data_IF_423091788943
#
_entry.id   IF_423091788943
#
_cell.length_a   1.000
_cell.length_b   1.000
_cell.length_c   1.000
_cell.angle_alpha   90.00
_cell.angle_beta   90.00
_cell.angle_gamma   90.00
#
_symmetry.space_group_name_H-M   'P 1'
#
loop_
_entity.id
_entity.type
_entity.pdbx_description
1 polymer ?
#
# COMPACT_ATOMS: atom_id res chain seq x y z
N UNK A 1 -8.59 9.75 5.83
CA UNK A 1 -8.89 10.44 5.03
C UNK A 1 -10.39 10.65 4.55
N UNK A 2 -10.94 11.69 4.19
CA UNK A 2 -12.31 11.88 4.00
C UNK A 2 -12.59 12.01 2.39
N UNK A 3 -13.36 11.17 2.12
CA UNK A 3 -13.52 10.91 0.83
C UNK A 3 -14.38 12.44 -0.14
N UNK A 4 -14.76 13.24 0.40
CA UNK A 4 -15.47 14.59 -0.26
C UNK A 4 -14.43 15.70 0.03
N UNK A 5 -13.55 16.42 -0.33
CA UNK A 5 -13.06 17.48 -0.19
C UNK A 5 -14.35 19.01 -0.31
N UNK A 6 -13.85 19.84 0.64
CA UNK A 6 -15.17 21.00 0.31
C UNK A 6 -14.33 21.34 -0.38
N UNK A 7 -14.95 22.27 -1.25
CA UNK A 7 -14.70 23.33 -2.26
C UNK A 7 -13.05 24.07 -1.63
N UNK A 8 -13.33 24.75 -0.67
CA UNK A 8 -12.68 25.86 -0.23
C UNK A 8 -11.00 24.69 0.63
N UNK A 9 -11.25 23.90 0.16
CA UNK A 9 -9.94 22.81 0.68
C UNK A 9 -9.53 22.58 -0.50
N UNK A 10 -9.19 22.54 -1.40
CA UNK A 10 -8.95 22.55 -2.56
C UNK A 10 -7.05 22.32 -2.74
N UNK A 11 -6.92 21.18 -3.24
CA UNK A 11 -5.29 20.70 -2.97
C UNK A 11 -4.17 21.92 -4.44
N UNK A 12 -3.52 22.09 -3.73
CA UNK A 12 -2.65 23.01 -4.70
C UNK A 12 -2.07 22.15 -5.79
N UNK A 13 -1.52 20.81 -5.09
CA UNK A 13 -0.99 20.07 -6.34
C UNK A 13 -1.86 18.62 -6.13
N UNK A 14 -1.93 18.04 -7.11
CA UNK A 14 -2.30 16.22 -7.24
C UNK A 14 -1.81 15.52 -5.86
N UNK A 15 -2.68 14.86 -5.59
CA UNK A 15 -2.89 14.47 -4.17
C UNK A 15 -3.72 13.00 -4.21
N UNK A 16 -3.61 11.75 -3.32
CA UNK A 16 -4.37 10.95 -3.95
C UNK A 16 -4.29 10.37 -1.83
N UNK A 17 -5.22 9.97 -1.72
CA UNK A 17 -6.18 9.48 -0.56
C UNK A 17 -6.40 7.69 -0.05
N UNK A 18 -5.47 7.85 0.90
CA UNK A 18 -6.01 6.00 1.14
C UNK A 18 -7.11 6.09 2.07
N UNK A 19 -8.07 5.62 1.50
CA UNK A 19 -9.54 5.06 2.35
C UNK A 19 -9.29 4.01 3.25
N UNK A 20 -10.06 3.36 4.59
CA UNK A 20 -10.00 2.47 5.11
C UNK A 20 -9.70 0.69 4.27
N UNK A 21 -10.86 0.39 3.11
CA UNK A 21 -10.80 -0.55 2.11
C UNK A 21 -8.92 -0.60 1.95
N UNK A 22 -8.24 0.74 1.65
CA UNK A 22 -6.85 0.67 0.84
C UNK A 22 -5.74 0.28 1.77
N UNK A 23 -6.05 1.08 2.95
CA UNK A 23 -5.33 0.45 4.02
C UNK A 23 -4.95 -0.60 4.96
N UNK A 24 -6.77 -1.42 4.49
CA UNK A 24 -6.61 -2.95 5.11
C UNK A 24 -6.27 -3.72 4.45
N UNK A 25 -6.14 -3.25 2.65
CA UNK A 25 -5.16 -3.88 1.79
C UNK A 25 -3.94 -4.26 2.27
N UNK A 26 -3.36 -2.74 2.24
CA UNK A 26 -2.02 -2.68 2.49
C UNK A 26 -1.34 -3.32 3.71
N UNK A 27 -1.84 -3.66 4.76
CA UNK A 27 -2.18 -3.86 6.07
C UNK A 27 -2.01 -5.43 6.13
N UNK A 28 -2.76 -5.94 5.44
CA UNK A 28 -2.82 -7.36 5.11
C UNK A 28 -1.85 -7.91 4.28
N UNK A 29 -1.46 -7.13 3.19
CA UNK A 29 -0.62 -7.81 2.70
C UNK A 29 0.57 -7.81 3.01
N UNK A 30 1.08 -7.09 4.01
CA UNK A 30 2.00 -6.38 4.82
C UNK A 30 2.34 -7.92 6.37
N UNK A 31 1.24 -8.14 6.43
CA UNK A 31 1.19 -9.41 7.34
C UNK A 31 1.43 -10.33 6.93
N UNK A 32 0.88 -10.88 5.54
CA UNK A 32 1.34 -11.54 4.76
C UNK A 32 2.95 -11.98 4.40
N UNK A 33 3.39 -10.93 4.15
CA UNK A 33 4.80 -10.87 3.82
C UNK A 33 5.35 -11.30 5.03
N UNK A 34 4.95 -10.89 6.02
CA UNK A 34 5.99 -11.61 7.43
C UNK A 34 5.33 -13.19 7.61
N UNK A 35 4.11 -13.24 6.90
CA UNK A 35 3.87 -15.31 7.90
C UNK A 35 4.79 -15.52 6.59
N UNK A 36 5.30 -15.30 5.60
CA UNK A 36 6.87 -16.18 4.89
C UNK A 36 7.25 -16.33 4.88
N UNK A 37 8.23 -15.65 6.64
CA UNK A 37 9.41 -15.66 7.18
C UNK A 37 9.08 -17.14 8.40
N UNK A 38 7.75 -17.49 8.65
CA UNK A 38 7.34 -18.15 9.36
C UNK A 38 7.85 -19.81 9.20
N UNK A 39 7.92 -20.37 8.11
CA UNK A 39 8.64 -21.85 8.25
C UNK A 39 10.41 -21.74 7.65
N UNK A 40 10.88 -20.39 7.56
CA UNK A 40 12.24 -20.16 7.34
C UNK A 40 12.86 -19.72 8.91
N UNK A 41 13.97 -20.43 8.95
CA UNK A 41 15.51 -20.16 9.47
C UNK A 41 15.41 -18.34 8.90
N UNK A 42 15.78 -17.61 9.45
CA UNK A 42 16.31 -16.06 8.60
C UNK A 42 17.48 -16.05 7.88
N UNK A 43 18.46 -16.96 8.85
CA UNK A 43 19.74 -16.99 8.14
C UNK A 43 19.91 -17.43 6.76
N UNK A 44 18.76 -18.67 6.19
CA UNK A 44 18.11 -18.88 5.02
C UNK A 44 17.85 -18.43 3.87
N UNK A 45 17.58 -17.02 4.34
CA UNK A 45 16.50 -16.62 3.26
C UNK A 45 17.54 -15.88 2.39
N UNK A 46 17.66 -15.78 0.92
CA UNK A 46 18.22 -14.90 0.06
C UNK A 46 17.73 -13.63 0.07
N UNK A 47 18.09 -12.75 -0.62
CA UNK A 47 17.44 -11.36 -0.59
C UNK A 47 16.84 -11.50 -1.77
N UNK A 48 17.27 -12.14 -2.90
CA UNK A 48 16.77 -12.49 -3.73
C UNK A 48 14.66 -12.94 -3.73
N UNK A 49 14.70 -14.29 -3.03
CA UNK A 49 13.64 -14.04 -2.29
C UNK A 49 12.95 -13.32 -1.51
N UNK A 50 13.41 -12.58 -0.36
CA UNK A 50 12.98 -11.63 0.32
C UNK A 50 12.70 -10.42 -1.18
N UNK A 51 13.26 -10.38 -2.41
CA UNK A 51 12.64 -9.53 -3.18
C UNK A 51 11.51 -10.25 -4.10
N UNK A 52 11.26 -11.30 -4.09
CA UNK A 52 10.10 -12.36 -4.85
C UNK A 52 9.05 -11.97 -3.86
N UNK A 53 9.25 -12.05 -2.48
CA UNK A 53 7.66 -11.74 -1.82
C UNK A 53 7.64 -10.64 -1.48
N UNK A 54 8.10 -9.27 -1.57
CA UNK A 54 7.93 -8.19 -1.94
C UNK A 54 7.19 -7.68 -3.34
N UNK A 55 7.54 -8.57 -4.45
CA UNK A 55 6.72 -7.97 -5.50
C UNK A 55 5.35 -9.12 -5.17
N UNK A 56 5.60 -10.15 -4.99
CA UNK A 56 4.55 -10.72 -4.72
C UNK A 56 3.21 -10.46 -4.06
N UNK A 57 3.76 -9.58 -2.39
CA UNK A 57 2.93 -9.07 -1.77
C UNK A 57 2.76 -7.84 -1.99
N UNK A 58 2.68 -7.32 -3.23
CA UNK A 58 2.69 -6.14 -3.72
C UNK A 58 3.30 -4.74 -2.97
N UNK A 59 4.43 -5.04 -2.09
CA UNK A 59 5.28 -3.79 -1.45
C UNK A 59 6.26 -3.40 -2.36
N UNK A 60 6.63 -3.47 -3.30
CA UNK A 60 7.59 -2.55 -4.24
C UNK A 60 7.02 -1.12 -4.14
N UNK A 61 7.79 -0.65 -4.72
CA UNK A 61 8.12 1.03 -5.20
C UNK A 61 6.53 1.10 -5.86
N UNK A 62 6.43 0.61 -7.02
CA UNK A 62 5.04 0.95 -8.20
C UNK A 62 3.64 0.52 -8.03
N UNK A 63 3.75 -0.31 -6.97
CA UNK A 63 2.64 -1.38 -5.98
C UNK A 63 2.35 -0.01 -4.84
N UNK A 64 3.33 0.32 -4.10
CA UNK A 64 2.94 1.31 -2.80
C UNK A 64 2.57 2.16 -3.59
N UNK A 65 2.98 2.76 -4.41
CA UNK A 65 2.48 4.16 -5.51
C UNK A 65 0.41 4.29 -5.84
N UNK A 66 0.52 2.98 -6.36
CA UNK A 66 -0.84 2.67 -7.56
C UNK A 66 -2.08 2.19 -6.70
N UNK A 67 -1.47 0.88 -6.40
CA UNK A 67 -2.58 -0.08 -5.40
C UNK A 67 -3.35 0.36 -3.98
N UNK A 68 -2.49 1.45 -3.26
CA UNK A 68 -3.16 1.42 -2.03
C UNK A 68 -3.48 3.24 -1.88
N UNK A 69 -3.54 3.93 -3.11
CA UNK A 69 -4.17 5.33 -2.89
C UNK A 69 -5.53 4.81 -4.01
N UNK A 70 -6.04 5.82 -3.91
CA UNK A 70 -7.72 6.91 -4.46
C UNK A 70 -7.76 8.19 -4.79
N UNK A 71 -8.02 8.43 -6.55
CA UNK A 71 -8.32 9.46 -6.34
C UNK A 71 -9.67 10.46 -5.38
N UNK A 72 -8.88 11.92 -4.71
CA UNK A 72 -10.17 11.96 -3.97
C UNK A 72 -11.39 12.74 -4.76
N UNK A 73 -12.52 12.69 -4.14
CA UNK A 73 -13.71 13.04 -4.73
C UNK A 73 -14.18 14.82 -4.54
N UNK A 74 -13.91 15.35 -5.28
CA UNK A 74 -13.93 16.76 -5.06
C UNK A 74 -15.71 16.82 -5.05
N UNK A 75 -16.66 17.41 -5.02
CA UNK A 75 -17.86 17.63 -4.76
C UNK A 75 -18.17 19.09 -5.90
N UNK A 76 -18.71 19.04 -6.77
CA UNK A 76 -19.25 20.00 -7.70
C UNK A 76 -20.27 20.77 -7.01
#
# INVERSE_FOLDING_TARGET
PTKNVSHQGNFTHHVEIMRKGKLKHLRDNVKSFFKEFKDYQLNEITDSKIQEWIQFHKLDIESLKSEYSEDYYQKK
#
